data_IF_749490602860
#
_entry.id   IF_749490602860
#
_cell.length_a   1.000
_cell.length_b   1.000
_cell.length_c   1.000
_cell.angle_alpha   90.00
_cell.angle_beta   90.00
_cell.angle_gamma   90.00
#
_symmetry.space_group_name_H-M   'P 1'
#
loop_
_entity.id
_entity.type
_entity.pdbx_description
1 polymer ?
#
# COMPACT_ATOMS: atom_id res chain seq x y z
N UNK A 1 13.01 -9.41 16.76
CA UNK A 1 12.89 -9.51 14.97
C UNK A 1 10.90 -9.32 15.62
N UNK A 2 10.15 -8.56 15.18
CA UNK A 2 9.05 -8.20 15.12
C UNK A 2 7.99 -9.42 14.93
N UNK A 3 8.28 -10.49 14.43
CA UNK A 3 7.90 -11.56 14.78
C UNK A 3 7.16 -11.43 12.71
N UNK A 4 7.13 -10.27 12.00
CA UNK A 4 6.71 -9.70 10.89
C UNK A 4 7.90 -10.87 9.43
N UNK A 5 6.86 -11.84 9.16
CA UNK A 5 7.79 -12.61 8.01
C UNK A 5 7.76 -12.18 6.61
N UNK A 6 7.24 -10.88 6.44
CA UNK A 6 7.44 -10.19 5.47
C UNK A 6 6.64 -11.08 3.77
N UNK A 7 7.52 -10.37 2.58
CA UNK A 7 7.15 -11.25 1.43
C UNK A 7 7.01 -12.56 1.69
N UNK A 8 7.89 -13.66 2.27
CA UNK A 8 7.83 -14.90 2.69
C UNK A 8 6.69 -15.37 3.72
N UNK A 9 6.34 -14.49 4.44
CA UNK A 9 4.97 -14.80 4.99
C UNK A 9 3.72 -14.89 4.46
N UNK A 10 4.12 -13.79 3.26
CA UNK A 10 2.88 -13.68 2.41
C UNK A 10 2.96 -14.85 1.54
N UNK A 11 3.87 -15.27 0.76
CA UNK A 11 3.76 -16.07 0.17
C UNK A 11 3.33 -17.57 0.58
N UNK A 12 3.79 -17.91 1.70
CA UNK A 12 3.43 -19.07 3.19
C UNK A 12 1.96 -19.17 3.52
N UNK A 13 1.46 -18.16 3.40
CA UNK A 13 -0.32 -17.95 2.97
C UNK A 13 -0.89 -17.89 2.13
N UNK A 14 -0.10 -17.89 1.09
CA UNK A 14 -0.69 -17.92 -0.31
C UNK A 14 -1.67 -16.36 -0.24
N UNK A 15 -1.15 -15.12 0.05
CA UNK A 15 -0.48 -13.71 0.01
C UNK A 15 -2.05 -13.24 0.51
N UNK A 16 -2.37 -13.19 1.93
CA UNK A 16 -3.34 -12.34 2.34
C UNK A 16 -4.01 -11.51 2.14
N UNK A 17 -2.70 -10.60 2.10
CA UNK A 17 -3.04 -8.99 2.21
C UNK A 17 -3.03 -8.51 0.56
N UNK A 18 -2.63 -9.54 -0.11
CA UNK A 18 -3.17 -9.33 -1.55
C UNK A 18 -4.81 -9.50 -2.05
N UNK A 19 -5.23 -10.63 -1.40
CA UNK A 19 -6.18 -11.35 -1.56
C UNK A 19 -7.63 -10.28 -0.57
N UNK A 20 -6.97 -9.98 0.30
CA UNK A 20 -8.36 -9.59 1.39
C UNK A 20 -7.83 -7.44 1.41
N UNK A 21 -6.83 -7.09 0.61
CA UNK A 21 -7.10 -5.79 0.38
C UNK A 21 -6.67 -5.29 -1.38
N UNK A 22 -5.37 -5.83 -1.89
CA UNK A 22 -4.90 -5.08 -2.91
C UNK A 22 -5.88 -5.71 -4.18
N UNK A 23 -6.69 -6.58 -4.17
CA UNK A 23 -7.06 -7.53 -5.67
C UNK A 23 -8.46 -6.54 -5.14
N UNK A 24 -9.55 -6.84 -3.74
CA UNK A 24 -10.83 -6.15 -4.14
C UNK A 24 -10.77 -4.83 -4.63
N UNK A 25 -9.43 -3.57 -4.12
CA UNK A 25 -9.36 -2.19 -4.31
C UNK A 25 -9.08 -2.15 -5.82
N UNK A 26 -8.28 -3.00 -6.32
CA UNK A 26 -7.99 -2.81 -8.02
C UNK A 26 -9.26 -2.94 -8.50
N UNK A 27 -9.38 -4.11 -8.36
CA UNK A 27 -11.25 -4.31 -9.14
C UNK A 27 -12.42 -3.33 -9.25
N UNK A 28 -12.68 -2.62 -8.16
CA UNK A 28 -13.55 -2.09 -7.35
C UNK A 28 -13.24 -0.31 -8.28
N UNK A 29 -11.82 -0.12 -8.18
CA UNK A 29 -10.85 0.87 -8.37
C UNK A 29 -11.67 0.76 -10.15
N UNK A 30 -10.96 -0.01 -11.15
CA UNK A 30 -11.40 -0.73 -12.37
C UNK A 30 -13.08 -0.27 -12.95
N UNK A 31 -13.99 -0.74 -11.65
CA UNK A 31 -15.37 -0.91 -12.03
C UNK A 31 -15.72 0.70 -11.90
N UNK A 32 -15.09 1.69 -11.06
CA UNK A 32 -15.13 3.05 -11.25
C UNK A 32 -14.43 3.81 -11.96
N UNK A 33 -14.03 3.32 -13.40
CA UNK A 33 -13.09 3.65 -14.54
C UNK A 33 -12.28 4.72 -13.76
N UNK A 34 -10.91 4.39 -12.75
CA UNK A 34 -10.02 5.10 -12.39
C UNK A 34 -9.24 4.68 -12.95
N UNK A 35 -8.58 5.83 -13.63
CA UNK A 35 -7.05 5.78 -14.26
C UNK A 35 -5.69 4.91 -13.35
N UNK A 36 -5.24 4.04 -14.52
CA UNK A 36 -3.93 3.65 -13.97
C UNK A 36 -3.55 3.83 -12.88
N UNK A 37 -2.99 5.08 -12.71
CA UNK A 37 -2.13 5.76 -11.64
C UNK A 37 -2.80 5.43 -10.32
N UNK A 38 -4.22 6.34 -10.63
CA UNK A 38 -4.91 6.60 -9.59
C UNK A 38 -5.03 5.13 -8.73
N UNK A 39 -5.44 4.47 -9.38
CA UNK A 39 -5.87 2.75 -9.10
C UNK A 39 -4.31 2.32 -8.03
N UNK A 40 -3.74 2.10 -8.68
CA UNK A 40 -2.35 1.82 -8.12
C UNK A 40 -1.89 2.45 -7.17
N UNK A 41 -1.90 3.61 -7.30
CA UNK A 41 -1.44 4.69 -5.48
C UNK A 41 -2.67 4.54 -4.45
N UNK A 42 -3.90 4.27 -5.32
CA UNK A 42 -5.01 4.06 -3.81
C UNK A 42 -4.52 2.74 -3.09
N UNK A 43 -4.29 2.15 -4.51
CA UNK A 43 -4.06 -0.05 -3.78
C UNK A 43 -2.66 0.32 -3.18
N UNK A 44 -1.47 0.82 -3.17
CA UNK A 44 -0.61 1.23 -2.43
C UNK A 44 -1.11 1.46 -1.06
N UNK A 45 -1.91 2.66 -0.93
CA UNK A 45 -2.00 2.97 0.80
C UNK A 45 -3.19 2.18 1.18
N UNK A 46 -3.97 1.83 0.36
CA UNK A 46 -4.94 0.71 1.46
C UNK A 46 -3.63 -0.28 1.93
N UNK A 47 -2.62 -0.78 1.30
CA UNK A 47 -1.60 -1.55 1.78
C UNK A 47 -0.77 -1.19 2.76
N UNK A 48 -0.36 0.05 2.94
CA UNK A 48 0.42 0.63 4.07
C UNK A 48 -0.30 1.14 5.22
N UNK A 49 -1.45 1.11 5.20
CA UNK A 49 -2.77 1.54 5.69
C UNK A 49 -2.86 -0.11 6.69
N UNK A 50 -2.76 -0.96 6.11
CA UNK A 50 -3.41 -2.26 6.92
C UNK A 50 -2.58 -3.66 7.31
N UNK A 51 -0.99 -3.33 6.31
CA UNK A 51 0.62 -4.17 6.40
C UNK A 51 1.32 -3.71 7.51
N UNK A 52 1.88 -4.45 8.26
CA UNK A 52 3.11 -4.43 8.51
C UNK A 52 4.29 -4.29 7.62
N UNK A 53 5.03 -3.33 7.30
CA UNK A 53 5.70 -3.57 6.36
C UNK A 53 7.49 -3.99 6.50
N UNK A 54 7.79 -4.82 6.25
CA UNK A 54 9.25 -5.64 7.11
C UNK A 54 10.08 -4.33 6.50
N UNK A 55 10.34 -3.76 5.53
CA UNK A 55 11.27 -3.07 5.10
C UNK A 55 11.53 -1.38 5.74
N UNK A 56 10.06 -1.33 6.46
CA UNK A 56 9.89 0.01 7.17
C UNK A 56 10.76 -0.54 8.61
N UNK A 57 9.74 -1.72 8.87
CA UNK A 57 10.25 -2.12 10.57
C UNK A 57 11.93 -2.83 10.54
N UNK A 58 12.52 -3.15 9.29
CA UNK A 58 13.65 -3.37 9.38
C UNK A 58 15.06 -2.63 9.18
N UNK A 59 14.54 -1.01 8.65
CA UNK A 59 15.50 0.25 8.62
C UNK A 59 15.00 1.16 9.50
N UNK A 60 14.16 0.43 10.35
CA UNK A 60 13.70 2.25 11.11
C UNK A 60 13.02 1.40 12.49
N UNK A 61 11.72 1.68 12.79
CA UNK A 61 11.02 1.03 14.30
C UNK A 61 9.81 1.04 14.26
N UNK A 62 8.90 -0.03 15.22
CA UNK A 62 7.75 0.19 15.23
C UNK A 62 6.44 1.83 14.97
N UNK A 63 7.61 2.99 15.61
CA UNK A 63 6.95 4.19 15.68
C UNK A 63 6.77 4.62 13.73
N UNK A 64 7.78 4.72 13.69
CA UNK A 64 7.75 4.92 11.91
C UNK A 64 7.02 4.06 11.54
N UNK A 65 6.43 2.78 11.41
CA UNK A 65 5.55 1.80 10.83
C UNK A 65 3.94 2.26 10.79
N UNK A 66 4.06 2.78 12.85
CA UNK A 66 2.52 2.82 12.79
C UNK A 66 1.93 4.53 12.61
N UNK A 67 3.32 5.31 11.98
CA UNK A 67 3.00 6.59 11.51
C UNK A 67 3.00 6.43 9.78
N UNK A 68 3.53 5.47 9.62
CA UNK A 68 3.25 5.17 7.96
C UNK A 68 1.86 4.67 7.29
N UNK A 69 1.12 3.42 8.35
CA UNK A 69 -0.33 3.47 8.20
C UNK A 69 -1.33 4.74 8.77
N UNK A 70 -0.60 5.41 10.11
CA UNK A 70 -1.26 7.09 10.35
C UNK A 70 -1.70 7.69 9.33
N UNK A 71 -0.60 8.04 8.10
CA UNK A 71 -0.25 9.33 7.12
C UNK A 71 -1.08 8.34 6.23
N UNK A 72 -1.13 6.76 5.59
CA UNK A 72 -2.08 6.66 4.85
C UNK A 72 -3.48 6.36 4.98
N UNK A 73 -3.67 6.12 6.27
CA UNK A 73 -5.44 5.54 6.23
C UNK A 73 -5.62 7.91 6.55
N UNK A 74 -5.03 8.58 6.75
CA UNK A 74 -5.23 9.94 6.92
C UNK A 74 -5.71 10.42 5.30
N UNK A 75 -4.79 10.11 4.74
CA UNK A 75 -4.63 9.97 2.95
C UNK A 75 -6.03 9.73 2.24
N UNK A 76 -6.50 8.51 2.62
CA UNK A 76 -7.16 7.29 2.09
C UNK A 76 -9.15 8.16 2.61
N UNK A 77 -8.61 8.62 4.06
CA UNK A 77 -9.80 9.19 4.74
C UNK A 77 -10.36 10.77 3.86
N UNK A 78 -9.55 11.35 3.49
CA UNK A 78 -9.21 12.57 2.95
C UNK A 78 -10.17 12.26 1.12
N UNK A 79 -10.35 11.22 0.82
CA UNK A 79 -10.57 10.94 -0.40
C UNK A 79 -9.27 10.76 -1.51
N UNK A 80 -7.92 10.67 -0.52
CA UNK A 80 -6.61 9.90 -1.47
C UNK A 80 -6.72 10.59 -2.98
N UNK A 81 -6.37 9.47 -3.93
CA UNK A 81 -5.91 9.90 -4.90
C UNK A 81 -7.26 10.65 -5.66
N UNK A 82 -8.69 10.61 -5.35
CA UNK A 82 -9.43 11.22 -6.26
C UNK A 82 -10.22 12.25 -5.65
N UNK A 83 -9.51 13.37 -4.60
CA UNK A 83 -9.93 14.44 -4.22
C UNK A 83 -8.29 15.54 -4.27
N UNK A 84 -8.36 16.32 -5.16
CA UNK A 84 -7.39 17.97 -4.53
C UNK A 84 -6.38 17.70 -3.07
N UNK A 85 -7.25 17.55 -1.87
CA UNK A 85 -6.68 17.26 -0.73
C UNK A 85 -5.86 16.39 -0.50
N UNK A 86 -6.35 14.91 -1.07
CA UNK A 86 -5.86 13.71 -1.01
C UNK A 86 -4.78 13.50 -1.52
N UNK A 87 -4.54 13.87 -2.55
CA UNK A 87 -3.12 13.62 -3.94
C UNK A 87 -1.95 14.92 -3.05
N UNK A 88 -2.82 15.86 -2.70
CA UNK A 88 -1.60 16.78 -1.86
C UNK A 88 -0.82 16.05 -0.46
N UNK A 89 -2.00 15.77 0.32
CA UNK A 89 -1.33 14.70 1.47
C UNK A 89 -0.38 13.99 0.89
N UNK A 90 -0.78 12.79 -0.03
CA UNK A 90 0.00 11.69 -0.55
C UNK A 90 1.49 12.43 -0.86
N UNK A 91 1.31 13.59 -1.73
CA UNK A 91 2.54 14.11 -2.40
C UNK A 91 3.51 14.57 -1.16
N UNK A 92 2.73 15.34 0.09
CA UNK A 92 3.26 15.58 1.19
C UNK A 92 3.75 14.69 2.53
N UNK A 93 2.98 13.54 1.94
CA UNK A 93 3.54 12.00 2.97
C UNK A 93 4.89 11.63 2.23
N UNK A 94 4.66 11.24 1.05
CA UNK A 94 5.97 10.93 -0.34
C UNK A 94 7.34 11.70 0.61
N UNK A 95 7.21 13.17 -0.11
CA UNK A 95 8.45 14.03 0.46
C UNK A 95 9.28 13.57 2.09
N UNK A 96 7.94 13.33 2.85
CA UNK A 96 8.56 13.47 3.99
C UNK A 96 9.71 12.11 4.18
N UNK A 97 8.51 10.99 3.26
CA UNK A 97 9.68 9.83 4.02
C UNK A 97 10.87 9.23 2.89
N UNK A 98 10.65 10.15 1.94
CA UNK A 98 11.98 10.52 1.11
C UNK A 98 13.16 11.45 2.12
N UNK A 99 12.76 12.40 2.53
CA UNK A 99 13.52 12.72 4.02
C UNK A 99 14.19 12.45 5.18
N UNK A 100 13.19 11.39 5.18
CA UNK A 100 13.39 10.19 6.74
C UNK A 100 13.48 9.33 6.46
N UNK A 101 14.40 9.13 4.95
CA UNK A 101 14.59 7.35 4.32
C UNK A 101 13.64 6.23 5.15
N UNK A 102 12.23 6.63 4.58
CA UNK A 102 11.25 5.70 5.28
C UNK A 102 10.89 5.11 3.40
N UNK A 103 10.70 3.63 3.40
CA UNK A 103 10.57 3.28 2.14
C UNK A 103 9.68 1.75 2.44
N UNK A 104 8.03 2.12 2.01
CA UNK A 104 7.23 1.19 2.49
C UNK A 104 7.25 0.04 1.07
N UNK A 105 8.35 -0.82 1.08
CA UNK A 105 9.21 -1.52 -0.27
C UNK A 105 8.11 -2.81 0.12
N UNK A 106 7.58 -3.46 0.99
CA UNK A 106 7.08 -5.05 0.95
C UNK A 106 5.49 -4.59 0.57
N UNK A 107 4.67 -3.42 0.81
CA UNK A 107 3.29 -3.15 0.05
C UNK A 107 3.79 -2.36 -1.18
N UNK A 108 5.17 -2.13 -1.83
CA UNK A 108 5.53 -2.03 -2.94
C UNK A 108 5.53 -3.66 -3.84
N UNK A 109 6.01 -4.42 -2.86
CA UNK A 109 5.86 -5.40 -3.44
C UNK A 109 4.89 -6.26 -3.32
N UNK A 110 4.13 -6.13 -2.17
CA UNK A 110 2.54 -6.93 -2.59
C UNK A 110 1.78 -6.25 -3.60
N UNK A 111 1.96 -4.75 -3.98
CA UNK A 111 1.28 -3.92 -4.95
C UNK A 111 1.59 -4.64 -6.48
N UNK A 112 2.90 -5.08 -6.87
CA UNK A 112 2.96 -5.67 -7.64
C UNK A 112 2.64 -7.32 -8.41
N UNK A 113 2.67 -8.03 -6.87
CA UNK A 113 1.90 -9.47 -6.96
C UNK A 113 0.41 -8.98 -7.42
N UNK A 114 -0.36 -8.35 -6.74
CA UNK A 114 -1.79 -8.09 -7.15
C UNK A 114 -2.13 -7.43 -8.47
N UNK A 115 -1.33 -6.75 -8.90
CA UNK A 115 -1.44 -6.21 -10.29
C UNK A 115 -1.12 -7.08 -11.72
N UNK A 116 -0.04 -8.42 -11.28
CA UNK A 116 0.06 -9.36 -12.05
C UNK A 116 -1.04 -10.31 -11.66
N UNK A 117 -1.73 -10.31 -10.61
CA UNK A 117 -2.21 -11.53 -10.46
C UNK A 117 -3.78 -10.91 -11.11
N UNK A 118 -3.88 -9.48 -11.00
CA UNK A 118 -5.33 -9.35 -11.57
C UNK A 118 -5.35 -9.15 -13.42
N UNK A 119 -4.13 -9.00 -13.83
CA UNK A 119 -3.74 -9.24 -15.25
C UNK A 119 -3.54 -10.98 -15.50
N UNK A 120 -3.47 -11.46 -14.40
CA UNK A 120 -3.58 -13.02 -14.70
C UNK A 120 -5.38 -13.48 -14.83
N UNK A 121 -5.74 -12.75 -14.39
CA UNK A 121 -7.36 -13.57 -13.80
C UNK A 121 -8.10 -12.75 -14.64
N UNK A 122 -8.03 -12.26 -15.73
CA UNK A 122 -9.15 -11.14 -16.66
C UNK A 122 -8.93 -12.01 -18.36
N UNK A 123 -8.78 -13.05 -18.25
CA UNK A 123 -8.88 -14.25 -19.26
C UNK A 123 -10.42 -14.59 -19.27
#
# INVERSE_FOLDING_TARGET
AYGVRGIRGEVQRGFPSVREHALPMLRELRKQCATPDQALVQTLLCLMANVDDTNVLHRSNLETMRRVQARARAALGIGGMFTDEGRAEILRMDRDFICRNVSPGGCADLLAVAVFAERLGTD
#
